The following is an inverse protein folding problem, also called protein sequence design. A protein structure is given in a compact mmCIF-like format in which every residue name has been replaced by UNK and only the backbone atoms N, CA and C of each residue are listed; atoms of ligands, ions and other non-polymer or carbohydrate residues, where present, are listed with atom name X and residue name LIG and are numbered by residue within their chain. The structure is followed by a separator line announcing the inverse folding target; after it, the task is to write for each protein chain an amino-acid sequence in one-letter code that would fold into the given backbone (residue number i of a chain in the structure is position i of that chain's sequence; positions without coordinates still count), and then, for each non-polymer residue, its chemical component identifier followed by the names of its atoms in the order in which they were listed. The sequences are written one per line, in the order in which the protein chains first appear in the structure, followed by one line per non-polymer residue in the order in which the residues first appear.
data_IF_033663230665
#
_entry.id   IF_033663230665
#
_cell.length_a   1.000
_cell.length_b   1.000
_cell.length_c   1.000
_cell.angle_alpha   90.00
_cell.angle_beta   90.00
_cell.angle_gamma   90.00
#
_symmetry.space_group_name_H-M   'P 1'
#
loop_
_entity.id
_entity.type
_entity.pdbx_description
1 polymer ?
#
# COMPACT_ATOMS: atom_id res chain seq x y z
N UNK A 1 10.79 -1.69 -5.45
CA UNK A 1 9.82 -0.81 -4.70
C UNK A 1 9.15 -1.28 -3.36
N UNK A 2 9.35 -1.06 -2.35
CA UNK A 2 8.30 -1.39 -1.24
C UNK A 2 7.53 -0.53 -0.93
N UNK A 3 6.14 -2.14 -0.29
CA UNK A 3 5.21 -1.46 0.35
C UNK A 3 5.26 -1.30 2.03
N UNK A 4 5.02 -0.58 2.32
CA UNK A 4 4.78 0.29 3.62
C UNK A 4 3.01 -0.65 4.06
N UNK A 5 2.19 -0.71 3.18
CA UNK A 5 0.82 -0.66 3.67
C UNK A 5 0.18 -1.44 5.19
N UNK A 6 1.15 -3.09 4.47
CA UNK A 6 0.97 -3.34 6.35
C UNK A 6 0.89 -2.65 7.49
N UNK A 7 2.48 -2.27 7.55
CA UNK A 7 2.72 -1.40 8.92
C UNK A 7 2.10 -0.23 8.76
N UNK A 8 1.23 0.48 7.95
CA UNK A 8 0.84 1.54 8.16
C UNK A 8 -0.76 1.27 9.03
N UNK A 9 -1.33 -0.26 8.25
CA UNK A 9 -2.48 -1.04 9.18
C UNK A 9 -2.38 -1.35 9.94
N UNK A 10 -1.31 -2.07 10.78
CA UNK A 10 -0.91 -2.48 11.54
C UNK A 10 -0.49 -0.81 13.03
N UNK A 11 -0.14 -0.37 12.48
CA UNK A 11 0.10 1.06 13.15
C UNK A 11 -1.23 2.07 13.27
N UNK A 12 -2.42 2.16 12.11
CA UNK A 12 -3.19 3.01 12.85
C UNK A 12 -4.17 1.79 13.15
N UNK A 13 -4.16 0.74 13.56
CA UNK A 13 -5.05 -0.47 14.16
C UNK A 13 -6.55 -0.62 13.04
N UNK A 14 -5.99 -0.56 11.82
CA UNK A 14 -7.33 -0.91 11.07
C UNK A 14 -7.28 -2.14 10.37
N UNK A 15 -8.29 -2.38 10.36
CA UNK A 15 -8.73 -3.71 9.39
C UNK A 15 -8.35 -4.04 8.14
N UNK A 16 -7.70 -4.61 7.39
CA UNK A 16 -7.37 -4.65 5.92
C UNK A 16 -8.39 -4.83 5.24
N UNK A 17 -9.30 -5.41 6.04
CA UNK A 17 -11.00 -5.93 5.09
C UNK A 17 -11.87 -4.87 5.14
N UNK A 18 -11.40 -3.81 6.15
CA UNK A 18 -12.41 -2.16 6.04
C UNK A 18 -11.84 -1.69 5.09
N UNK A 19 -10.62 -1.34 4.85
CA UNK A 19 -9.75 -0.67 3.90
C UNK A 19 -9.98 -1.28 2.31
N UNK A 20 -10.54 -2.92 2.36
CA UNK A 20 -10.26 -3.13 1.00
C UNK A 20 -12.25 -2.90 0.59
N UNK A 21 -13.20 -3.07 1.31
CA UNK A 21 -14.34 -2.71 1.00
C UNK A 21 -14.36 -1.46 0.90
N UNK A 22 -13.69 -0.28 1.53
CA UNK A 22 -14.28 1.28 1.37
C UNK A 22 -12.68 1.60 -0.27
N UNK A 23 -12.09 0.66 -0.60
CA UNK A 23 -11.52 1.04 -1.80
C UNK A 23 -11.89 0.38 -2.96
N UNK A 24 -12.98 -0.57 -2.31
CA UNK A 24 -13.80 -1.27 -3.81
C UNK A 24 -12.93 -2.41 -4.17
N UNK A 25 -12.05 -3.63 -3.29
CA UNK A 25 -10.96 -4.22 -4.08
C UNK A 25 -11.52 -5.64 -3.18
N UNK A 26 -11.34 -6.28 -3.53
CA UNK A 26 -11.94 -7.69 -2.98
C UNK A 26 -10.77 -8.35 -1.81
N UNK A 27 -11.11 -9.11 -1.11
CA UNK A 27 -9.76 -9.11 0.24
C UNK A 27 -8.94 -9.77 -0.39
N UNK A 28 -8.67 -10.70 -1.10
CA UNK A 28 -7.84 -11.78 -1.71
C UNK A 28 -6.67 -10.61 -2.92
N UNK A 29 -7.56 -9.12 -3.31
CA UNK A 29 -6.21 -8.49 -3.91
C UNK A 29 -5.84 -7.54 -2.95
N UNK A 30 -6.37 -7.47 -1.45
CA UNK A 30 -5.93 -6.58 -0.59
C UNK A 30 -4.99 -7.57 0.13
N UNK A 31 -5.44 -8.78 0.42
CA UNK A 31 -4.28 -9.89 0.93
C UNK A 31 -2.88 -9.87 0.68
N UNK A 32 -3.24 -10.05 -1.30
CA UNK A 32 -1.75 -10.02 -1.85
C UNK A 32 -0.92 -8.72 -2.17
N UNK A 33 -1.71 -7.36 -2.01
CA UNK A 33 -0.89 -6.54 -1.42
C UNK A 33 -0.30 -5.74 -0.02
N UNK A 34 -0.78 -6.82 0.65
CA UNK A 34 0.00 -6.91 2.72
C UNK A 34 0.65 -7.63 2.07
N UNK A 35 1.33 -9.09 1.61
CA UNK A 35 2.12 -9.76 1.33
C UNK A 35 3.56 -8.91 0.21
N UNK A 36 3.58 -7.59 -0.38
CA UNK A 36 3.77 -7.18 -0.91
C UNK A 36 3.82 -7.41 -2.66
N UNK A 37 2.68 -7.76 -2.70
CA UNK A 37 2.14 -7.59 -3.99
C UNK A 37 2.42 -5.61 -4.53
N UNK A 38 2.02 -5.95 -5.50
CA UNK A 38 2.46 -4.45 -6.62
C UNK A 38 1.04 -4.21 -7.11
N UNK A 39 0.82 -3.11 -7.00
CA UNK A 39 -0.80 -2.93 -7.03
C UNK A 39 -0.71 -2.05 -8.88
N UNK A 40 -1.91 -2.07 -9.05
CA UNK A 40 -2.21 -1.36 -10.41
C UNK A 40 -2.20 0.10 -9.72
N UNK A 41 -1.78 1.47 -10.51
CA UNK A 41 -2.34 2.88 -10.16
C UNK A 41 -3.80 3.07 -9.93
N UNK A 42 -4.67 2.53 -10.67
CA UNK A 42 -6.16 2.92 -9.65
C UNK A 42 -6.43 1.86 -8.43
N UNK A 43 -5.75 1.59 -8.41
CA UNK A 43 -5.58 0.42 -6.90
C UNK A 43 -4.96 0.81 -6.25
N UNK A 44 -3.56 1.41 -6.07
CA UNK A 44 -3.04 2.30 -5.35
C UNK A 44 -3.66 3.80 -4.97
N UNK A 45 -4.41 4.35 -5.92
CA UNK A 45 -5.21 5.51 -5.80
C UNK A 45 -6.23 5.40 -4.99
N UNK A 46 -6.80 4.44 -4.99
CA UNK A 46 -8.20 4.34 -4.46
C UNK A 46 -7.54 3.77 -2.36
N UNK A 47 -6.48 3.06 -2.22
CA UNK A 47 -6.26 2.64 -1.16
C UNK A 47 -5.81 4.02 -0.10
N UNK A 48 -4.97 4.61 -1.25
CA UNK A 48 -4.31 5.97 -0.59
C UNK A 48 -5.26 7.13 -0.34
N UNK A 49 -6.38 6.78 -1.40
CA UNK A 49 -7.78 8.17 -0.52
C UNK A 49 -8.40 7.41 0.62
N UNK A 50 -8.48 6.13 0.71
CA UNK A 50 -9.34 5.55 1.97
C UNK A 50 -8.50 5.90 3.35
N UNK A 51 -6.83 5.90 2.70
CA UNK A 51 -5.71 5.94 4.37
C UNK A 51 -5.69 7.58 4.20
N UNK A 52 -5.65 8.26 3.56
CA UNK A 52 -5.69 9.85 3.25
C UNK A 52 -4.18 10.18 3.45
N UNK A 53 -3.59 9.67 2.30
CA UNK A 53 -2.27 9.44 2.88
C UNK A 53 -1.70 9.78 0.79
N UNK A 54 -0.67 10.34 0.39
CA UNK A 54 -0.29 10.08 -0.42
C UNK A 54 0.33 8.51 -1.19
N UNK A 55 0.42 8.28 -2.38
CA UNK A 55 0.69 6.70 -2.87
C UNK A 55 2.28 6.77 -2.50
N UNK A 56 3.18 7.49 -2.81
CA UNK A 56 4.85 7.50 -2.30
C UNK A 56 4.84 7.42 -0.86
N UNK A 57 4.01 7.81 0.06
CA UNK A 57 4.32 7.01 1.13
C UNK A 57 3.80 5.78 1.54
N UNK A 58 3.06 5.06 0.98
CA UNK A 58 2.21 3.66 0.75
C UNK A 58 3.74 2.81 -0.18
N UNK A 59 3.58 3.23 -1.59
CA UNK A 59 5.00 2.77 -1.84
C UNK A 59 6.19 3.31 -2.25
N UNK A 60 6.87 2.99 -1.71
CA UNK A 60 8.45 3.77 -1.85
C UNK A 60 9.83 3.00 -3.02
N UNK A 61 9.83 3.79 -3.62
CA UNK A 61 10.81 3.54 -4.13
C UNK A 61 12.00 3.31 -4.04
N UNK A 62 12.76 2.35 -4.48
CA UNK A 62 13.69 1.80 -3.58
C UNK A 62 15.10 2.52 -4.03
N UNK A 63 15.11 3.69 -3.77
CA UNK A 63 16.62 4.37 -4.02
C UNK A 63 17.71 3.38 -4.52
N UNK A 64 18.03 3.28 -5.57
CA UNK A 64 19.38 3.03 -5.73
C UNK A 64 20.62 3.21 -4.95
N UNK A 65 20.88 3.58 -3.87
CA UNK A 65 22.08 4.60 -3.55
C UNK A 65 23.28 4.32 -4.36
N UNK A 66 23.87 5.38 -4.91
CA UNK A 66 24.82 5.86 -5.73
C UNK A 66 25.82 4.98 -4.63
N UNK A 67 26.08 3.94 -5.33
CA UNK A 67 27.42 3.26 -5.29
C UNK A 67 28.37 4.30 -5.77
N UNK A 68 28.34 5.32 -5.88
CA UNK A 68 29.40 6.01 -6.61
C UNK A 68 30.42 6.94 -5.18
N UNK A 69 31.09 5.89 -4.95
CA UNK A 69 32.23 5.85 -3.94
C UNK A 69 33.46 4.87 -4.77
#
# INVERSE_FOLDING_TARGET
MKSELKEILDKKGIKYTHVAKKAGISNSAMTNLIKGGFPTLPVAYKIARVLEMKLEDIWIEENHEDNSS
#
